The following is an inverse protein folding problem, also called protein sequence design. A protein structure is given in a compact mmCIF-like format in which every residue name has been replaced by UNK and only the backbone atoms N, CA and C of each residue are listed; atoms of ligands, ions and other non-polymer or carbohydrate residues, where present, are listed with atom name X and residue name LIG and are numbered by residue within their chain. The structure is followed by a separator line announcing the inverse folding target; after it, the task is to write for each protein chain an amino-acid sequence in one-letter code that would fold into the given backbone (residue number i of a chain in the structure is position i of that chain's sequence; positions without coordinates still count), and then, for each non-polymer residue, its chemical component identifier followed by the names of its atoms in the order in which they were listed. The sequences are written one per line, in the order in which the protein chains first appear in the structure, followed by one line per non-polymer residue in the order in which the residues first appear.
data_IF_705309967792
#
_entry.id   IF_705309967792
#
_cell.length_a   1.000
_cell.length_b   1.000
_cell.length_c   1.000
_cell.angle_alpha   90.00
_cell.angle_beta   90.00
_cell.angle_gamma   90.00
#
_symmetry.space_group_name_H-M   'P 1'
#
loop_
_entity.id
_entity.type
_entity.pdbx_description
1 polymer ?
#
# COMPACT_ATOMS: atom_id res chain seq x y z
N UNK A 1 35.73 14.89 -20.88
CA UNK A 1 34.22 14.82 -21.44
C UNK A 1 33.96 16.27 -21.18
N UNK A 2 33.72 17.07 -22.66
CA UNK A 2 33.68 18.32 -22.21
C UNK A 2 32.41 19.03 -22.14
N UNK A 3 31.80 19.81 -21.19
CA UNK A 3 30.50 19.89 -20.26
C UNK A 3 29.66 20.42 -22.05
N UNK A 4 28.68 20.17 -22.17
CA UNK A 4 27.91 21.10 -23.11
C UNK A 4 26.81 22.02 -22.15
N UNK A 5 26.38 23.02 -22.22
CA UNK A 5 25.77 23.75 -21.48
C UNK A 5 24.18 23.19 -22.10
N UNK A 6 23.62 23.69 -21.40
CA UNK A 6 22.11 23.21 -21.22
C UNK A 6 21.25 24.40 -21.29
N UNK A 7 19.95 24.35 -22.63
CA UNK A 7 19.66 25.41 -21.83
C UNK A 7 17.62 25.31 -22.23
N UNK A 8 17.14 25.99 -21.49
CA UNK A 8 15.17 26.13 -21.67
C UNK A 8 14.94 26.53 -23.31
N UNK A 9 13.97 25.66 -23.60
CA UNK A 9 13.21 25.70 -24.33
C UNK A 9 13.14 27.26 -25.01
N UNK A 10 12.88 28.63 -23.96
CA UNK A 10 13.11 30.03 -23.74
C UNK A 10 14.47 30.38 -23.58
N UNK A 11 15.77 30.02 -24.28
CA UNK A 11 16.72 29.84 -24.18
C UNK A 11 17.49 30.10 -22.72
N UNK A 12 16.86 30.24 -21.38
CA UNK A 12 17.70 30.29 -20.24
C UNK A 12 18.96 29.58 -20.34
N UNK A 13 19.72 29.71 -19.61
CA UNK A 13 20.79 28.75 -19.05
C UNK A 13 20.27 28.22 -18.07
N UNK A 14 20.59 26.75 -18.34
CA UNK A 14 20.20 25.77 -17.03
C UNK A 14 21.90 25.49 -16.61
N UNK A 15 22.00 26.20 -15.28
CA UNK A 15 23.09 25.62 -14.53
C UNK A 15 22.95 24.12 -13.94
N UNK A 16 23.47 23.24 -14.44
CA UNK A 16 23.53 21.81 -13.66
C UNK A 16 25.11 21.74 -13.06
N UNK A 17 24.90 21.13 -11.44
CA UNK A 17 26.00 21.09 -10.98
C UNK A 17 26.08 19.45 -10.54
N UNK A 18 27.29 18.75 -10.08
CA UNK A 18 27.82 17.65 -10.10
C UNK A 18 28.42 17.45 -8.62
N UNK A 19 28.76 16.00 -8.52
CA UNK A 19 28.80 16.04 -6.57
C UNK A 19 30.46 15.65 -7.13
N UNK A 20 31.25 16.23 -6.22
CA UNK A 20 32.47 16.10 -6.53
C UNK A 20 33.12 14.52 -6.72
N UNK A 21 32.62 13.90 -5.54
CA UNK A 21 33.03 12.64 -5.54
C UNK A 21 32.38 11.44 -6.57
N UNK A 22 31.23 11.43 -6.68
CA UNK A 22 30.16 10.59 -7.34
C UNK A 22 30.16 10.83 -8.94
N UNK A 23 30.27 12.05 -9.10
CA UNK A 23 30.16 12.56 -10.80
C UNK A 23 28.72 12.92 -10.81
N UNK A 24 27.73 12.59 -9.61
CA UNK A 24 26.39 12.14 -10.63
C UNK A 24 25.61 13.92 -10.39
N UNK A 25 24.70 13.96 -11.64
CA UNK A 25 24.62 15.41 -11.83
C UNK A 25 22.95 15.64 -11.02
N UNK A 26 23.10 17.03 -10.98
CA UNK A 26 21.90 17.48 -9.75
C UNK A 26 21.53 19.42 -10.65
N UNK A 27 20.46 19.53 -10.30
CA UNK A 27 19.72 20.44 -11.11
C UNK A 27 20.13 21.91 -9.47
N UNK A 28 20.96 21.92 -8.61
CA UNK A 28 21.72 22.72 -7.99
C UNK A 28 22.81 22.53 -7.18
N UNK A 29 23.61 23.56 -6.90
CA UNK A 29 24.75 23.33 -5.95
C UNK A 29 24.53 22.56 -4.64
N UNK A 30 23.37 22.91 -4.09
CA UNK A 30 23.19 22.79 -2.66
C UNK A 30 23.41 20.69 -2.61
N UNK A 31 22.36 20.50 -3.59
CA UNK A 31 21.66 19.12 -4.07
C UNK A 31 23.43 18.29 -4.27
N UNK A 32 24.24 19.24 -5.14
CA UNK A 32 25.55 18.50 -5.32
C UNK A 32 26.57 18.26 -4.14
N UNK A 33 26.41 19.17 -3.77
CA UNK A 33 27.27 19.46 -2.36
C UNK A 33 26.71 18.00 -1.38
N UNK A 34 25.57 18.34 -0.91
CA UNK A 34 25.07 17.26 -0.12
C UNK A 34 25.06 15.74 -0.59
N UNK A 35 25.26 15.53 -1.96
CA UNK A 35 25.07 14.22 -2.65
C UNK A 35 25.84 13.11 -2.11
N UNK A 36 26.69 13.63 -1.40
CA UNK A 36 27.86 12.14 -0.92
C UNK A 36 28.09 12.58 0.66
N UNK A 37 27.13 13.71 0.87
CA UNK A 37 27.83 13.71 2.66
C UNK A 37 26.40 12.24 3.26
N UNK A 38 27.19 12.15 4.58
CA UNK A 38 26.08 11.12 5.75
C UNK A 38 25.04 11.72 5.95
N UNK A 39 23.68 11.04 5.95
CA UNK A 39 22.54 12.12 6.38
C UNK A 39 22.62 11.73 7.55
N UNK A 40 21.46 12.06 8.59
CA UNK A 40 21.84 11.30 10.06
C UNK A 40 19.82 11.79 10.57
N UNK A 41 18.99 10.45 11.35
CA UNK A 41 18.27 10.38 11.93
C UNK A 41 18.07 11.33 12.42
N UNK A 42 16.95 12.10 12.94
CA UNK A 42 17.03 12.66 14.11
C UNK A 42 17.28 12.14 15.64
N UNK A 43 17.01 10.98 15.72
CA UNK A 43 18.37 10.12 16.57
C UNK A 43 19.25 9.89 16.58
N UNK A 44 19.69 10.59 15.62
CA UNK A 44 21.64 10.14 15.52
C UNK A 44 22.03 9.70 14.47
N UNK A 45 21.20 8.36 13.97
CA UNK A 45 21.68 7.34 13.87
C UNK A 45 22.04 7.60 11.98
N UNK A 46 23.22 7.09 11.48
CA UNK A 46 23.63 7.85 9.96
C UNK A 46 22.57 7.09 9.53
N UNK A 47 22.12 7.31 8.51
CA UNK A 47 20.73 7.30 7.26
C UNK A 47 21.72 6.49 5.68
N UNK A 48 21.10 5.80 5.43
CA UNK A 48 21.60 5.45 3.82
C UNK A 48 20.93 5.29 2.81
N UNK A 49 21.28 6.40 1.98
CA UNK A 49 20.49 6.62 0.70
C UNK A 49 19.82 7.74 1.08
N UNK A 50 18.19 7.82 0.43
CA UNK A 50 17.42 9.11 0.36
C UNK A 50 16.45 8.76 1.45
N UNK A 51 16.71 8.39 2.51
CA UNK A 51 15.82 8.47 3.56
C UNK A 51 15.93 9.29 4.42
N UNK A 52 14.80 9.73 5.18
CA UNK A 52 14.77 10.68 6.07
C UNK A 52 14.13 10.71 7.52
N UNK A 53 14.08 8.98 8.18
CA UNK A 53 14.22 8.40 9.28
C UNK A 53 15.00 7.54 9.41
N UNK A 54 15.87 6.82 10.31
CA UNK A 54 16.23 5.67 10.35
C UNK A 54 15.27 4.39 10.68
N UNK A 55 15.59 3.17 10.55
CA UNK A 55 14.36 2.46 10.42
C UNK A 55 13.87 1.67 11.57
N UNK A 56 14.72 1.97 12.70
CA UNK A 56 14.68 1.91 14.35
C UNK A 56 13.28 3.47 14.42
N UNK A 57 13.29 4.31 14.10
CA UNK A 57 12.42 5.42 13.98
C UNK A 57 11.05 5.10 13.82
N UNK A 58 11.07 4.51 12.26
CA UNK A 58 10.26 4.33 10.93
C UNK A 58 9.20 2.97 11.81
N UNK A 59 9.98 2.30 12.79
CA UNK A 59 9.30 1.19 13.70
C UNK A 59 8.74 1.66 14.72
N UNK A 60 8.87 2.08 15.24
CA UNK A 60 8.90 3.20 16.42
C UNK A 60 7.34 3.91 16.06
N UNK A 61 7.32 4.68 15.32
CA UNK A 61 6.31 5.61 14.37
C UNK A 61 5.14 4.74 13.98
N UNK A 62 5.44 3.96 13.64
CA UNK A 62 4.74 2.88 12.60
C UNK A 62 4.06 1.75 13.89
N UNK A 63 4.69 1.33 14.92
CA UNK A 63 3.96 0.99 16.07
C UNK A 63 3.04 2.37 16.73
N UNK A 64 3.31 3.11 16.81
CA UNK A 64 2.96 4.33 17.67
C UNK A 64 1.32 4.84 17.12
N UNK A 65 1.68 4.37 15.80
CA UNK A 65 0.35 5.05 14.55
C UNK A 65 -0.40 3.77 14.99
N UNK A 66 -0.07 2.17 15.07
CA UNK A 66 -0.85 1.55 15.14
C UNK A 66 -1.39 0.90 16.66
N UNK A 67 -1.39 1.55 17.80
CA UNK A 67 -1.75 1.88 19.07
C UNK A 67 -2.96 2.64 18.98
N UNK A 68 -2.25 4.35 18.55
CA UNK A 68 -3.28 4.83 18.15
C UNK A 68 -4.45 4.45 17.48
N UNK A 69 -4.56 4.09 16.77
CA UNK A 69 -5.63 3.42 15.84
C UNK A 69 -6.62 2.36 16.25
N UNK A 70 -6.17 1.57 16.75
CA UNK A 70 -6.17 0.09 18.02
C UNK A 70 -7.16 1.19 19.13
N UNK A 71 -6.53 1.67 19.55
CA UNK A 71 -7.29 2.64 20.86
C UNK A 71 -8.75 3.11 20.51
N UNK A 72 -8.88 3.38 18.93
CA UNK A 72 -9.77 4.10 18.61
C UNK A 72 -10.85 3.05 17.95
N UNK A 73 -10.47 2.07 17.80
CA UNK A 73 -11.18 0.79 17.11
C UNK A 73 -12.22 0.37 18.09
N UNK A 74 -13.56 0.11 17.46
CA UNK A 74 -15.10 -0.88 18.13
C UNK A 74 -14.01 -2.01 18.62
N UNK A 75 -14.38 -2.44 19.91
CA UNK A 75 -13.82 -3.68 20.40
C UNK A 75 -15.21 -4.69 19.68
N UNK A 76 -15.09 -5.99 19.35
CA UNK A 76 -15.98 -6.59 18.75
C UNK A 76 -15.61 -8.14 19.58
N UNK A 77 -16.49 -9.29 19.55
CA UNK A 77 -16.15 -10.04 20.87
C UNK A 77 -16.16 -11.50 19.47
N UNK A 78 -16.56 -11.03 17.91
CA UNK A 78 -16.35 -12.39 17.24
C UNK A 78 -16.27 -11.58 15.53
N UNK A 79 -15.89 -12.15 14.57
CA UNK A 79 -15.79 -11.46 12.93
C UNK A 79 -17.21 -11.13 12.84
N UNK A 80 -17.28 -9.82 12.50
CA UNK A 80 -18.58 -9.81 11.53
C UNK A 80 -19.20 -9.82 10.13
N UNK A 81 -18.52 -10.79 9.63
CA UNK A 81 -18.46 -11.10 8.40
C UNK A 81 -19.07 -12.57 8.21
N UNK A 82 -19.76 -13.18 7.18
CA UNK A 82 -20.21 -14.67 7.53
C UNK A 82 -19.26 -15.70 7.44
N UNK A 83 -17.80 -15.58 6.69
CA UNK A 83 -17.15 -16.65 6.69
C UNK A 83 -15.98 -16.37 7.80
N UNK A 84 -16.07 -15.68 8.98
CA UNK A 84 -15.79 -15.58 10.25
C UNK A 84 -14.16 -15.14 9.66
N UNK A 85 -14.03 -14.74 8.72
CA UNK A 85 -12.48 -14.18 8.44
C UNK A 85 -11.89 -12.81 9.33
N UNK A 86 -10.63 -12.58 9.95
CA UNK A 86 -10.04 -11.68 10.31
C UNK A 86 -8.48 -11.47 9.47
N UNK A 87 -8.69 -10.46 10.03
CA UNK A 87 -6.54 -9.83 9.24
C UNK A 87 -6.09 -9.31 10.68
N UNK A 88 -4.92 -10.12 10.76
CA UNK A 88 -3.66 -9.80 11.45
C UNK A 88 -2.43 -9.62 10.41
N UNK A 89 -1.64 -8.64 10.68
CA UNK A 89 -0.21 -7.75 9.48
C UNK A 89 0.61 -9.28 10.51
N UNK A 90 1.69 -9.34 9.35
CA UNK A 90 2.81 -10.71 9.27
C UNK A 90 2.12 -12.16 9.52
N UNK A 91 1.16 -12.81 9.83
CA UNK A 91 0.20 -13.93 10.15
C UNK A 91 0.33 -14.58 8.47
N UNK A 92 -0.12 -15.54 7.87
CA UNK A 92 -0.62 -16.79 7.32
C UNK A 92 -0.61 -15.66 5.59
N UNK A 93 -1.70 -16.12 5.22
CA UNK A 93 -2.36 -16.01 4.33
C UNK A 93 -2.61 -14.40 3.83
N UNK A 94 -1.63 -13.78 3.51
CA UNK A 94 -0.76 -11.94 3.30
C UNK A 94 -1.80 -11.53 4.32
N UNK A 95 -2.12 -12.30 5.28
CA UNK A 95 -2.83 -11.59 7.05
C UNK A 95 -4.26 -11.50 7.17
N UNK A 96 -4.68 -12.48 6.46
CA UNK A 96 -5.56 -13.57 6.63
C UNK A 96 -5.98 -14.35 7.20
N UNK A 97 -6.18 -14.72 8.31
CA UNK A 97 -6.87 -15.98 8.98
C UNK A 97 -8.18 -16.23 8.73
N UNK A 98 -8.70 -17.46 9.04
CA UNK A 98 -10.05 -18.03 9.98
C UNK A 98 -10.26 -17.64 11.53
N UNK A 99 -11.33 -17.78 11.81
CA UNK A 99 -11.24 -17.22 13.19
C UNK A 99 -11.31 -18.33 13.80
N UNK A 100 -11.72 -19.56 13.45
CA UNK A 100 -12.07 -20.78 14.40
C UNK A 100 -10.74 -21.44 14.52
N UNK A 101 -9.14 -21.26 13.70
CA UNK A 101 -8.35 -21.87 13.60
C UNK A 101 -6.61 -20.84 13.49
N UNK A 102 -6.80 -19.83 14.05
CA UNK A 102 -6.31 -18.69 14.74
C UNK A 102 -5.06 -19.80 15.45
N UNK A 103 -5.73 -20.27 16.63
CA UNK A 103 -4.43 -21.44 17.45
C UNK A 103 -3.81 -22.48 16.58
N UNK A 104 -4.65 -23.13 15.67
CA UNK A 104 -3.68 -24.11 15.15
C UNK A 104 -2.87 -23.95 13.68
N UNK A 105 -2.72 -22.35 12.95
CA UNK A 105 -2.40 -21.79 12.41
C UNK A 105 -1.03 -21.44 12.80
N UNK A 106 -1.47 -20.71 14.23
CA UNK A 106 -0.30 -20.31 15.10
C UNK A 106 0.63 -20.90 15.73
N UNK A 107 0.27 -22.66 16.00
CA UNK A 107 0.82 -23.56 16.22
C UNK A 107 1.80 -24.26 15.39
N UNK A 108 1.31 -24.17 14.14
CA UNK A 108 1.39 -25.08 12.64
C UNK A 108 2.92 -23.74 12.33
N UNK A 109 3.03 -22.59 12.69
CA UNK A 109 4.30 -21.78 12.22
C UNK A 109 5.22 -21.67 12.95
N UNK A 110 5.09 -21.80 13.93
CA UNK A 110 5.79 -21.47 15.69
C UNK A 110 5.85 -20.23 16.12
N UNK A 111 4.61 -19.47 16.13
CA UNK A 111 4.65 -18.19 16.01
C UNK A 111 3.93 -17.97 17.12
N UNK A 112 3.91 -16.95 17.80
CA UNK A 112 2.88 -16.05 18.92
C UNK A 112 1.81 -15.87 18.67
N UNK A 113 0.87 -16.52 19.18
CA UNK A 113 -0.89 -16.14 19.30
C UNK A 113 -0.86 -14.75 19.01
N UNK A 114 -1.47 -13.59 18.30
CA UNK A 114 -1.64 -12.43 18.28
C UNK A 114 -2.40 -11.98 19.47
N UNK A 115 -2.14 -10.77 19.64
CA UNK A 115 -2.91 -10.13 20.78
C UNK A 115 -4.44 -9.36 20.60
N UNK A 116 -3.98 -9.08 19.32
CA UNK A 116 -5.49 -8.42 19.01
C UNK A 116 -5.52 -8.91 17.13
N UNK A 117 -6.36 -9.05 16.43
CA UNK A 117 -6.73 -9.08 15.24
C UNK A 117 -7.94 -8.10 14.53
N UNK A 118 -7.62 -7.82 13.46
CA UNK A 118 -8.86 -6.78 12.83
C UNK A 118 -9.77 -7.85 12.53
N UNK A 119 -10.92 -7.21 12.41
CA UNK A 119 -12.13 -7.70 11.67
C UNK A 119 -11.99 -7.37 10.40
N UNK A 120 -12.80 -8.17 9.69
CA UNK A 120 -12.79 -7.81 8.11
C UNK A 120 -14.33 -7.08 7.40
N UNK A 121 -14.33 -6.25 6.90
CA UNK A 121 -15.50 -6.14 5.62
C UNK A 121 -15.71 -6.99 4.52
N UNK A 122 -17.04 -7.41 4.49
CA UNK A 122 -17.28 -8.22 3.49
C UNK A 122 -17.03 -7.15 2.36
N UNK A 123 -16.61 -7.36 0.88
CA UNK A 123 -16.78 -6.41 -0.31
C UNK A 123 -17.18 -7.78 -1.18
N UNK A 124 -18.35 -7.09 -2.09
CA UNK A 124 -18.69 -8.08 -3.04
C UNK A 124 -18.14 -7.60 -4.52
N UNK A 125 -18.01 -8.67 -4.99
CA UNK A 125 -16.98 -8.01 -6.28
C UNK A 125 -18.59 -6.82 -7.32
N UNK A 126 -18.08 -6.22 -7.83
CA UNK A 126 -18.91 -5.43 -8.39
C UNK A 126 -19.39 -5.91 -9.99
N UNK A 127 -18.24 -7.08 -10.38
CA UNK A 127 -18.26 -7.73 -11.42
C UNK A 127 -16.97 -6.62 -12.43
N UNK A 128 -17.19 -6.71 -14.16
CA UNK A 128 -16.85 -5.89 -14.78
C UNK A 128 -17.68 -4.62 -15.24
N UNK A 129 -17.28 -3.34 -15.35
CA UNK A 129 -18.66 -2.51 -15.34
C UNK A 129 -18.25 -1.81 -17.04
N UNK A 130 -19.03 -1.27 -17.68
CA UNK A 130 -18.90 -1.25 -19.23
C UNK A 130 -18.19 0.11 -19.14
N UNK A 131 -18.18 0.84 -18.24
CA UNK A 131 -17.16 1.92 -18.51
C UNK A 131 -15.48 1.47 -18.45
N UNK A 132 -15.24 -0.04 -17.95
CA UNK A 132 -13.78 -0.24 -18.13
C UNK A 132 -13.51 -1.33 -19.46
N UNK A 133 -14.76 -1.24 -20.29
CA UNK A 133 -14.64 -1.53 -21.16
C UNK A 133 -14.58 -0.75 -21.58
N UNK A 134 -15.03 0.40 -22.20
CA UNK A 134 -15.20 1.32 -22.92
C UNK A 134 -13.56 2.17 -22.84
N UNK A 135 -13.32 2.16 -21.27
CA UNK A 135 -11.92 2.84 -21.31
C UNK A 135 -10.68 1.55 -22.10
N UNK A 136 -10.63 0.43 -21.87
CA UNK A 136 -9.86 -0.94 -22.35
C UNK A 136 -9.88 -0.20 -23.58
N UNK A 137 -11.04 -0.29 -23.87
CA UNK A 137 -11.60 -0.27 -25.85
C UNK A 137 -10.86 1.36 -26.21
N UNK A 138 -10.61 2.49 -25.53
CA UNK A 138 -10.32 3.81 -26.03
C UNK A 138 -8.31 3.46 -25.94
N UNK A 139 -7.88 3.37 -24.51
CA UNK A 139 -6.36 3.28 -24.26
C UNK A 139 -5.96 2.07 -25.44
N UNK A 140 -6.80 1.19 -25.92
CA UNK A 140 -5.75 0.30 -26.76
C UNK A 140 -5.90 0.75 -28.03
N UNK A 141 -7.09 2.17 -28.61
CA UNK A 141 -6.62 2.68 -29.30
C UNK A 141 -5.93 4.17 -29.63
N UNK A 142 -5.66 4.57 -28.35
CA UNK A 142 -5.01 5.59 -27.97
C UNK A 142 -3.41 4.81 -28.23
N UNK A 143 -3.08 4.18 -27.60
CA UNK A 143 -1.43 3.22 -27.52
C UNK A 143 -1.27 2.41 -28.72
N UNK A 144 -2.16 2.59 -30.03
CA UNK A 144 -1.92 1.88 -31.22
C UNK A 144 -2.03 3.02 -32.26
N UNK A 145 -1.34 2.98 -33.37
CA UNK A 145 -1.25 3.85 -34.38
C UNK A 145 -2.24 4.14 -35.36
N UNK A 146 -3.60 3.74 -34.79
CA UNK A 146 -4.73 3.86 -35.40
C UNK A 146 -5.02 5.19 -36.07
N UNK A 147 -5.90 5.23 -36.66
CA UNK A 147 -6.37 6.20 -37.34
C UNK A 147 -7.62 7.06 -36.48
N UNK A 148 -7.79 8.36 -36.65
CA UNK A 148 -8.75 9.17 -35.74
C UNK A 148 -9.90 8.72 -36.44
N UNK A 149 -10.96 8.04 -35.79
CA UNK A 149 -12.13 7.46 -36.16
C UNK A 149 -12.52 5.84 -36.00
N UNK A 150 -11.26 5.04 -35.87
CA UNK A 150 -11.43 3.53 -35.81
C UNK A 150 -11.85 3.39 -34.17
N UNK A 151 -12.41 3.96 -33.91
CA UNK A 151 -13.58 3.86 -32.13
C UNK A 151 -14.88 4.09 -32.48
N UNK A 152 -15.04 4.54 -33.61
CA UNK A 152 -16.38 4.94 -33.86
C UNK A 152 -16.83 3.58 -35.10
N UNK A 153 -16.33 3.19 -35.11
CA UNK A 153 -16.71 1.66 -36.08
C UNK A 153 -16.69 0.60 -34.73
N UNK A 154 -16.65 0.38 -33.67
CA UNK A 154 -17.24 -0.36 -32.91
C UNK A 154 -18.67 -0.30 -33.05
N UNK A 155 -18.75 -1.81 -32.98
CA UNK A 155 -20.36 -2.02 -32.97
C UNK A 155 -21.16 -2.72 -31.92
N UNK A 156 -22.32 -2.27 -31.46
CA UNK A 156 -23.00 -3.52 -30.27
C UNK A 156 -22.25 -3.02 -29.05
N UNK A 157 -21.60 -2.17 -28.90
CA UNK A 157 -21.26 -2.17 -27.45
C UNK A 157 -22.55 -1.92 -26.61
N UNK A 158 -23.50 -1.49 -26.38
CA UNK A 158 -24.68 -1.51 -26.16
C UNK A 158 -24.95 -2.60 -25.44
N UNK A 159 -24.62 -4.10 -26.81
CA UNK A 159 -25.21 -5.04 -26.38
C UNK A 159 -23.71 -6.08 -25.30
N UNK A 160 -23.21 -5.95 -25.60
CA UNK A 160 -21.57 -6.17 -24.91
C UNK A 160 -22.08 -5.88 -23.32
N UNK A 161 -22.34 -4.09 -22.87
CA UNK A 161 -22.52 -4.21 -22.00
C UNK A 161 -24.27 -5.04 -21.34
N UNK A 162 -24.96 -5.00 -22.21
CA UNK A 162 -26.14 -6.10 -21.34
C UNK A 162 -25.56 -6.97 -21.41
N UNK A 163 -25.02 -7.83 -22.28
CA UNK A 163 -23.99 -8.84 -21.70
C UNK A 163 -23.41 -8.88 -20.29
N UNK A 164 -22.42 -8.60 -20.11
CA UNK A 164 -21.97 -8.18 -18.89
C UNK A 164 -22.35 -8.14 -17.83
N UNK A 165 -23.65 -6.86 -17.68
CA UNK A 165 -24.34 -6.85 -16.79
C UNK A 165 -25.12 -8.22 -16.24
N UNK A 166 -25.96 -8.99 -17.14
CA UNK A 166 -26.13 -10.16 -16.99
C UNK A 166 -25.68 -11.17 -16.35
N UNK A 167 -24.41 -11.29 -17.27
CA UNK A 167 -23.43 -12.32 -16.72
C UNK A 167 -22.75 -11.86 -15.17
N UNK A 168 -22.57 -10.44 -14.85
CA UNK A 168 -22.28 -9.78 -13.44
C UNK A 168 -23.38 -10.11 -12.76
N UNK A 169 -24.55 -10.18 -12.69
CA UNK A 169 -25.32 -10.90 -11.60
C UNK A 169 -25.82 -12.20 -11.22
N UNK A 170 -24.79 -13.00 -11.87
CA UNK A 170 -24.67 -14.94 -12.08
C UNK A 170 -23.27 -14.64 -10.80
N UNK A 171 -22.61 -13.50 -10.40
CA UNK A 171 -21.51 -13.66 -9.66
C UNK A 171 -21.54 -13.69 -8.33
N UNK A 172 -21.16 -14.73 -7.37
CA UNK A 172 -21.08 -14.55 -5.88
C UNK A 172 -19.97 -14.36 -5.06
N UNK A 173 -19.04 -14.06 -6.30
CA UNK A 173 -17.80 -13.63 -5.61
C UNK A 173 -17.62 -12.72 -4.29
N UNK A 174 -17.57 -12.82 -3.21
CA UNK A 174 -17.64 -11.72 -1.53
C UNK A 174 -15.49 -12.02 -2.01
N UNK A 175 -15.11 -10.84 -1.48
CA UNK A 175 -13.85 -10.34 -0.93
C UNK A 175 -13.76 -9.75 0.21
N UNK A 176 -12.74 -10.03 0.95
CA UNK A 176 -12.37 -9.92 2.43
C UNK A 176 -11.54 -8.59 2.53
N UNK A 177 -11.70 -7.49 2.91
CA UNK A 177 -10.87 -6.44 3.58
C UNK A 177 -10.67 -6.34 5.03
N UNK A 178 -9.52 -5.67 5.45
CA UNK A 178 -9.29 -5.56 6.84
C UNK A 178 -9.85 -4.28 7.21
N UNK A 179 -10.72 -4.53 8.45
CA UNK A 179 -11.65 -3.45 8.83
C UNK A 179 -10.72 -2.49 9.99
N UNK A 180 -9.92 -1.70 9.61
CA UNK A 180 -9.13 -1.10 10.62
C UNK A 180 -9.62 -0.15 11.94
N UNK A 181 -11.04 -1.17 12.41
CA UNK A 181 -11.99 0.40 13.10
C UNK A 181 -12.24 -0.43 13.84
N UNK A 182 -12.24 -1.91 13.63
CA UNK A 182 -13.08 -2.98 14.79
C UNK A 182 -11.66 -3.88 14.93
N UNK A 183 -11.55 -4.52 16.17
CA UNK A 183 -11.16 -5.03 16.48
C UNK A 183 -11.22 -6.24 17.43
N UNK A 184 -10.75 -7.32 17.55
CA UNK A 184 -11.26 -8.87 18.32
C UNK A 184 -10.21 -8.74 19.46
N UNK A 185 -10.08 -8.57 20.87
CA UNK A 185 -9.19 -8.72 21.79
C UNK A 185 -8.96 -10.63 21.72
N UNK A 186 -7.68 -10.95 21.86
CA UNK A 186 -7.69 -12.74 21.85
C UNK A 186 -7.26 -12.77 23.62
N UNK A 187 -6.26 -11.62 23.81
CA UNK A 187 -5.63 -12.11 25.45
C UNK A 187 -5.76 -10.21 25.72
N UNK A 188 -6.70 -10.37 26.48
CA UNK A 188 -7.06 -8.45 27.54
C UNK A 188 -5.95 -8.14 28.39
N UNK A 189 -5.04 -9.34 29.07
CA UNK A 189 -4.09 -9.13 29.63
C UNK A 189 -2.46 -8.44 28.90
N UNK A 190 -2.24 -9.67 27.86
CA UNK A 190 -1.76 -9.03 26.85
C UNK A 190 -1.64 -7.84 25.80
N UNK A 191 -3.15 -7.91 25.68
CA UNK A 191 -3.40 -6.34 25.21
C UNK A 191 -2.88 -4.96 26.05
N UNK A 192 -3.42 -5.15 26.96
CA UNK A 192 -3.04 -3.80 27.87
C UNK A 192 -1.75 -3.88 28.44
N UNK A 193 -1.12 -4.99 28.31
CA UNK A 193 0.36 -4.85 28.67
C UNK A 193 0.99 -4.27 27.62
N UNK A 194 0.53 -4.83 26.01
CA UNK A 194 1.14 -4.16 24.96
C UNK A 194 1.37 -2.93 24.58
N UNK A 195 0.02 -2.26 24.85
CA UNK A 195 -0.57 -1.31 24.91
C UNK A 195 0.34 -0.21 25.58
N UNK A 196 0.44 -0.35 26.96
CA UNK A 196 1.43 0.09 28.09
C UNK A 196 3.18 0.43 27.65
N UNK A 197 3.70 -1.07 26.42
CA UNK A 197 5.38 -0.87 26.12
C UNK A 197 5.45 0.23 25.42
N UNK A 198 6.24 0.94 25.90
CA UNK A 198 7.14 1.84 25.44
C UNK A 198 7.74 1.24 23.99
N UNK A 199 7.55 2.04 23.00
CA UNK A 199 8.47 1.96 21.32
C UNK A 199 9.98 1.62 22.12
N UNK A 200 10.53 0.50 22.54
CA UNK A 200 11.71 0.16 22.99
C UNK A 200 12.50 0.22 21.39
N UNK A 201 13.97 1.10 21.77
CA UNK A 201 14.97 0.38 20.74
C UNK A 201 15.90 -0.59 20.70
N UNK A 202 15.33 -1.50 19.85
CA UNK A 202 16.45 -2.71 19.76
C UNK A 202 17.07 -2.11 18.99
#
# INVERSE_FOLDING_TARGET
MDAKSLFTETGEKVSVSYCGKCKKIWYSEAGAEQCCQPSYCKCGNELKGYRHDCRSCQDKASLLKEKQRVMKAQRVTQPSNNDDYVYCDGFGNEGYLHWGDIEDECDSEDKEIPVFVYDCKESKWKGLSAGDIDDLIRNHFEDSDWFDGAIDQVQAIDELEAFVNEWNKKQTLIGFWPDYEKIIVLNEQRFNDWLKEEPSVM
#
